data_IF_041284559874
#
_entry.id   IF_041284559874
#
_cell.length_a   1.000
_cell.length_b   1.000
_cell.length_c   1.000
_cell.angle_alpha   90.00
_cell.angle_beta   90.00
_cell.angle_gamma   90.00
#
_symmetry.space_group_name_H-M   'P 1'
#
loop_
_entity.id
_entity.type
_entity.pdbx_description
1 polymer ?
#
# COMPACT_ATOMS: atom_id res chain seq x y z
N UNK A 1 6.91 26.17 -25.73
CA UNK A 1 6.74 24.88 -25.74
C UNK A 1 4.86 24.85 -25.10
N UNK A 2 4.67 25.54 -24.44
CA UNK A 2 3.65 25.71 -23.52
C UNK A 2 2.99 26.57 -24.89
N UNK A 3 3.36 27.08 -25.48
CA UNK A 3 2.81 28.11 -26.24
C UNK A 3 1.62 27.69 -27.66
N UNK A 4 2.39 26.42 -28.29
CA UNK A 4 1.58 25.54 -28.88
C UNK A 4 0.90 24.74 -28.70
N UNK A 5 0.73 24.20 -27.25
CA UNK A 5 -0.12 23.33 -26.56
C UNK A 5 -1.11 24.37 -25.34
N UNK A 6 -1.92 24.60 -26.35
CA UNK A 6 -3.36 25.25 -25.35
C UNK A 6 -3.84 25.16 -24.05
N UNK A 7 -3.34 23.94 -23.47
CA UNK A 7 -3.64 23.44 -21.79
C UNK A 7 -2.15 23.09 -21.28
N UNK A 8 -2.68 23.09 -20.24
CA UNK A 8 -1.63 22.81 -19.17
C UNK A 8 -1.88 21.14 -18.50
N UNK A 9 -2.28 20.12 -19.24
CA UNK A 9 -2.86 18.99 -19.11
C UNK A 9 -1.79 18.05 -19.30
N UNK A 10 -0.84 17.40 -18.67
CA UNK A 10 0.14 16.13 -19.56
C UNK A 10 -0.51 15.32 -20.11
N UNK A 11 0.09 15.32 -21.44
CA UNK A 11 -0.42 14.20 -22.88
C UNK A 11 0.98 13.00 -22.56
N UNK A 12 0.65 11.78 -21.81
CA UNK A 12 1.34 11.05 -21.52
C UNK A 12 1.64 10.35 -22.98
N UNK A 13 3.35 9.74 -23.27
CA UNK A 13 3.30 9.07 -24.17
C UNK A 13 3.18 7.46 -24.13
N UNK A 14 3.03 7.18 -25.15
CA UNK A 14 2.82 5.44 -24.93
C UNK A 14 3.80 4.50 -24.18
N UNK A 15 3.64 3.73 -23.47
CA UNK A 15 4.34 3.41 -22.66
C UNK A 15 3.82 1.80 -22.22
N UNK A 16 4.93 0.62 -22.39
CA UNK A 16 3.82 -1.37 -22.33
C UNK A 16 3.58 -1.06 -21.00
N UNK A 17 4.24 -0.70 -20.14
CA UNK A 17 3.48 -0.64 -18.91
C UNK A 17 2.27 -1.76 -18.41
N UNK A 18 0.88 -0.92 -18.91
CA UNK A 18 -0.37 -1.13 -18.92
C UNK A 18 -0.62 -2.97 -18.94
N UNK A 19 -0.15 -2.97 -20.16
CA UNK A 19 -0.09 -4.82 -20.94
C UNK A 19 0.63 -5.58 -19.98
N UNK A 20 1.75 -5.24 -19.72
CA UNK A 20 2.92 -6.05 -18.98
C UNK A 20 2.31 -6.26 -17.58
N UNK A 21 1.56 -5.24 -16.69
CA UNK A 21 1.05 -5.12 -15.42
C UNK A 21 0.19 -6.12 -15.54
N UNK A 22 -0.83 -6.63 -16.43
CA UNK A 22 -1.82 -7.11 -17.05
C UNK A 22 -1.70 -8.79 -17.26
N UNK A 23 -0.55 -9.00 -18.34
CA UNK A 23 0.25 -10.10 -18.02
C UNK A 23 0.30 -10.40 -16.59
N UNK A 24 1.39 -9.91 -16.28
CA UNK A 24 1.99 -10.07 -14.54
C UNK A 24 0.48 -10.96 -13.74
N UNK A 25 -0.45 -10.03 -13.96
CA UNK A 25 -1.61 -10.19 -12.75
C UNK A 25 -1.94 -11.45 -13.48
N UNK A 26 -2.27 -11.97 -14.74
CA UNK A 26 -2.99 -13.00 -15.69
C UNK A 26 -1.83 -13.95 -14.96
N UNK A 27 -0.64 -13.82 -15.09
CA UNK A 27 0.18 -15.06 -15.02
C UNK A 27 -0.13 -15.27 -12.99
N UNK A 28 0.02 -14.64 -12.29
CA UNK A 28 -0.12 -14.96 -10.74
C UNK A 28 -1.61 -15.55 -10.28
N UNK A 29 -2.28 -15.18 -11.32
CA UNK A 29 -3.99 -15.99 -11.26
C UNK A 29 -3.86 -17.10 -11.32
N UNK A 30 -3.61 -17.40 -12.89
CA UNK A 30 -3.25 -19.10 -13.16
C UNK A 30 -2.40 -19.61 -12.57
N UNK A 31 -1.19 -18.71 -11.86
CA UNK A 31 -0.17 -19.42 -10.75
C UNK A 31 -0.79 -20.05 -9.47
N UNK A 32 -1.89 -18.92 -8.78
CA UNK A 32 -2.46 -18.94 -7.59
C UNK A 32 -3.70 -20.35 -7.55
N UNK A 33 -4.42 -19.99 -8.65
CA UNK A 33 -4.98 -21.63 -8.33
C UNK A 33 -4.47 -22.65 -9.00
N UNK A 34 -3.51 -22.62 -9.86
CA UNK A 34 -2.67 -24.20 -9.99
C UNK A 34 -1.85 -24.09 -9.03
N UNK A 35 -1.19 -23.22 -8.06
CA UNK A 35 -0.57 -23.64 -6.43
C UNK A 35 -1.87 -24.22 -5.81
N UNK A 36 -3.11 -23.77 -5.64
CA UNK A 36 -3.90 -24.26 -4.53
C UNK A 36 -4.40 -25.65 -4.85
N UNK A 37 -4.56 -25.54 -6.50
CA UNK A 37 -5.24 -27.13 -6.75
C UNK A 37 -3.70 -28.25 -6.66
N UNK A 38 -2.60 -27.65 -6.14
CA UNK A 38 -1.37 -28.47 -6.45
C UNK A 38 -0.82 -29.30 -7.45
N UNK A 39 -0.92 -28.19 -8.79
CA UNK A 39 -0.60 -28.65 -10.08
C UNK A 39 0.84 -28.55 -10.23
N UNK A 40 2.02 -29.48 -10.87
CA UNK A 40 2.80 -29.43 -11.46
C UNK A 40 3.04 -28.09 -12.06
N UNK A 41 3.74 -26.83 -11.62
CA UNK A 41 4.83 -25.34 -12.03
C UNK A 41 3.65 -24.30 -11.05
N UNK A 42 2.59 -24.57 -10.28
CA UNK A 42 1.93 -23.92 -9.93
C UNK A 42 2.70 -22.56 -9.16
N UNK A 43 3.26 -23.37 -8.05
CA UNK A 43 4.38 -22.41 -7.19
C UNK A 43 5.44 -21.62 -8.28
N UNK A 44 6.14 -21.69 -8.99
CA UNK A 44 6.85 -21.42 -9.93
C UNK A 44 6.53 -20.28 -10.68
N UNK A 45 5.07 -20.38 -11.51
CA UNK A 45 4.57 -19.33 -12.03
C UNK A 45 3.78 -18.19 -11.50
N UNK A 46 3.54 -18.87 -9.99
CA UNK A 46 2.61 -17.69 -9.23
C UNK A 46 4.23 -16.55 -8.58
N UNK A 47 5.24 -17.71 -7.87
CA UNK A 47 6.46 -16.57 -8.46
C UNK A 47 6.61 -15.51 -9.14
N UNK A 48 6.66 -16.11 -9.99
CA UNK A 48 7.69 -15.83 -11.57
C UNK A 48 6.31 -14.20 -11.69
N UNK A 49 5.11 -14.56 -12.05
CA UNK A 49 4.00 -13.81 -11.83
C UNK A 49 4.05 -12.53 -10.58
N UNK A 50 4.32 -12.36 -9.47
CA UNK A 50 4.69 -11.68 -8.68
C UNK A 50 5.73 -10.85 -8.81
N UNK A 51 6.80 -11.47 -8.75
CA UNK A 51 8.30 -10.62 -9.53
C UNK A 51 8.04 -10.04 -11.03
N UNK A 52 7.07 -10.65 -11.60
CA UNK A 52 6.71 -9.23 -13.17
C UNK A 52 5.87 -8.46 -12.59
N UNK A 53 4.99 -8.79 -11.72
CA UNK A 53 3.93 -7.49 -11.21
C UNK A 53 5.10 -6.03 -11.13
N UNK A 54 6.01 -6.82 -9.05
CA UNK A 54 7.07 -5.83 -8.33
C UNK A 54 7.76 -5.15 -9.59
N UNK A 55 8.14 -5.67 -10.64
CA UNK A 55 9.59 -5.39 -11.95
C UNK A 55 8.36 -4.35 -12.42
N UNK A 56 7.47 -4.70 -12.95
CA UNK A 56 6.61 -3.64 -13.91
C UNK A 56 6.06 -2.21 -12.90
N UNK A 57 6.12 -2.57 -11.95
CA UNK A 57 5.54 -1.42 -10.60
C UNK A 57 6.89 -0.63 -10.59
N UNK A 58 7.83 -1.09 -10.29
CA UNK A 58 9.17 -0.72 -10.32
C UNK A 58 9.35 0.28 -11.70
N UNK A 59 9.83 -0.30 -12.89
CA UNK A 59 10.11 0.81 -14.03
C UNK A 59 8.63 1.81 -14.05
N UNK A 60 7.51 1.53 -13.93
CA UNK A 60 6.54 2.55 -14.11
C UNK A 60 6.72 3.52 -13.21
N UNK A 61 6.82 3.27 -12.10
CA UNK A 61 7.34 4.51 -10.73
C UNK A 61 8.64 5.09 -11.31
N UNK A 62 9.28 4.76 -11.75
CA UNK A 62 10.66 5.20 -12.52
C UNK A 62 10.51 5.94 -13.07
N UNK A 63 9.50 5.98 -14.32
CA UNK A 63 9.07 6.51 -15.45
C UNK A 63 8.39 7.94 -15.17
N UNK A 64 7.36 7.71 -14.09
CA UNK A 64 6.95 8.79 -13.47
C UNK A 64 7.58 9.55 -12.86
N UNK A 65 9.02 8.93 -12.06
CA UNK A 65 9.57 10.22 -11.24
C UNK A 65 10.32 10.97 -12.53
N UNK A 66 10.92 10.36 -13.46
CA UNK A 66 11.64 10.86 -14.90
C UNK A 66 10.64 11.80 -15.43
N UNK A 67 9.33 11.59 -15.90
CA UNK A 67 8.31 12.62 -16.36
C UNK A 67 8.52 13.71 -15.14
N UNK A 68 8.18 13.49 -14.03
CA UNK A 68 7.87 14.56 -13.12
C UNK A 68 9.12 15.66 -12.69
N UNK A 69 9.99 15.04 -12.55
CA UNK A 69 11.28 15.52 -11.86
C UNK A 69 12.08 15.90 -13.02
N UNK A 70 12.35 15.22 -14.38
CA UNK A 70 13.59 15.79 -15.01
C UNK A 70 13.14 16.34 -15.96
N UNK A 71 11.84 16.24 -16.65
CA UNK A 71 10.93 16.47 -18.26
C UNK A 71 9.84 17.87 -17.71
N UNK A 72 9.37 17.69 -16.42
CA UNK A 72 8.85 18.55 -15.54
C UNK A 72 7.54 18.91 -16.06
N UNK A 73 7.16 17.95 -16.64
CA UNK A 73 5.23 17.85 -17.38
C UNK A 73 4.61 17.94 -16.11
N UNK A 74 4.75 17.78 -14.63
CA UNK A 74 3.97 18.33 -13.71
C UNK A 74 3.59 19.56 -13.32
N UNK A 75 2.61 20.14 -13.82
CA UNK A 75 2.16 21.51 -14.07
C UNK A 75 0.96 21.46 -12.52
N UNK A 76 0.83 22.48 -12.23
CA UNK A 76 -0.07 22.67 -10.95
C UNK A 76 -1.13 21.92 -11.03
N UNK A 77 -2.12 22.12 -11.80
CA UNK A 77 -3.26 21.60 -12.66
C UNK A 77 -2.95 19.69 -12.50
N UNK A 78 -1.82 19.15 -12.99
CA UNK A 78 -1.40 17.99 -12.89
C UNK A 78 -1.65 17.25 -11.67
N UNK A 79 -0.58 18.38 -10.69
CA UNK A 79 -0.08 18.09 -9.30
C UNK A 79 -1.81 17.64 -8.83
N UNK A 80 -2.76 18.43 -9.16
CA UNK A 80 -4.19 18.27 -8.00
C UNK A 80 -4.58 16.50 -8.74
N UNK A 81 -4.19 16.24 -10.18
CA UNK A 81 -4.69 14.92 -10.42
C UNK A 81 -4.36 13.60 -9.02
N UNK A 82 -3.27 13.73 -9.22
CA UNK A 82 -2.63 12.32 -7.91
C UNK A 82 -3.00 12.88 -6.45
N UNK A 83 -3.08 13.79 -6.40
CA UNK A 83 -3.45 13.80 -4.71
C UNK A 83 -4.83 13.61 -4.81
N UNK A 84 -5.86 14.12 -5.50
CA UNK A 84 -7.16 13.31 -5.40
C UNK A 84 -7.40 11.52 -5.79
N UNK A 85 -6.47 11.08 -6.59
CA UNK A 85 -6.84 9.55 -7.04
C UNK A 85 -6.16 9.22 -5.71
N UNK A 86 -5.05 9.33 -5.21
CA UNK A 86 -4.54 8.98 -3.99
C UNK A 86 -5.97 9.22 -2.87
N UNK A 87 -6.18 10.36 -2.83
CA UNK A 87 -7.62 10.24 -2.22
C UNK A 87 -8.63 9.07 -2.15
N UNK A 88 -9.14 9.04 -3.42
CA UNK A 88 -10.06 7.98 -3.71
C UNK A 88 -9.56 6.73 -3.35
N UNK A 89 -8.07 6.58 -3.68
CA UNK A 89 -7.58 5.03 -3.37
C UNK A 89 -7.35 4.67 -2.03
N UNK A 90 -6.95 5.49 -1.00
CA UNK A 90 -7.47 5.61 0.55
C UNK A 90 -9.18 5.40 0.87
N UNK A 91 -9.61 5.85 0.42
CA UNK A 91 -11.01 5.93 0.82
C UNK A 91 -11.26 4.44 0.51
N UNK A 92 -11.22 4.34 -1.01
CA UNK A 92 -11.22 2.05 -1.69
C UNK A 92 -10.90 1.64 -0.29
N UNK A 93 -9.26 1.40 0.66
CA UNK A 93 -8.85 0.60 0.89
C UNK A 93 -9.75 0.73 2.48
N UNK A 94 -10.14 1.97 2.64
CA UNK A 94 -10.89 1.76 4.34
C UNK A 94 -12.02 1.34 4.11
N UNK A 95 -12.96 1.62 2.77
CA UNK A 95 -14.26 0.47 2.91
C UNK A 95 -14.06 -1.27 2.70
N UNK A 96 -12.33 -1.20 2.00
CA UNK A 96 -12.04 -2.86 2.32
C UNK A 96 -12.32 -3.28 3.46
N UNK A 97 -11.41 -2.32 4.05
CA UNK A 97 -11.33 -2.61 5.24
C UNK A 97 -12.57 -3.11 6.24
N UNK A 98 -13.46 -1.70 6.46
CA UNK A 98 -14.69 -1.95 6.94
C UNK A 98 -15.61 -3.46 6.40
N UNK A 99 -15.49 -4.06 4.84
CA UNK A 99 -15.74 -4.74 4.83
C UNK A 99 -15.50 -6.15 5.71
N UNK A 100 -13.98 -6.22 6.32
CA UNK A 100 -13.56 -7.04 7.05
C UNK A 100 -14.03 -7.18 8.58
N UNK A 101 -13.99 -6.08 8.98
CA UNK A 101 -14.59 -5.32 10.26
C UNK A 101 -16.27 -5.50 10.61
N UNK A 102 -16.82 -5.67 9.14
CA UNK A 102 -18.25 -6.27 9.25
C UNK A 102 -18.15 -7.92 9.43
N UNK A 103 -17.64 -8.01 8.42
CA UNK A 103 -17.55 -9.29 8.83
C UNK A 103 -17.25 -10.10 10.54
N UNK A 104 -15.98 -9.78 10.86
CA UNK A 104 -15.52 -9.86 12.40
C UNK A 104 -16.78 -9.46 13.50
N UNK A 105 -16.80 -8.02 13.28
CA UNK A 105 -18.58 -8.05 14.11
C UNK A 105 -19.74 -9.15 13.90
N UNK A 106 -20.03 -9.45 13.00
CA UNK A 106 -21.26 -10.18 12.32
C UNK A 106 -21.01 -11.57 13.51
N UNK A 107 -19.73 -11.93 13.54
CA UNK A 107 -19.31 -13.47 14.19
C UNK A 107 -18.95 -13.44 15.60
N UNK A 108 -18.89 -12.22 15.80
CA UNK A 108 -18.13 -12.21 17.04
C UNK A 108 -19.42 -11.77 18.03
N UNK A 109 -20.56 -10.92 17.43
CA UNK A 109 -21.85 -10.15 17.91
C UNK A 109 -22.83 -11.66 17.91
N UNK A 110 -23.00 -12.47 17.35
CA UNK A 110 -23.79 -13.21 17.11
C UNK A 110 -23.09 -14.94 17.08
N UNK A 111 -22.73 -15.23 17.65
CA UNK A 111 -21.52 -16.23 18.21
C UNK A 111 -22.62 -17.67 17.92
N UNK A 112 -22.28 -18.64 16.64
CA UNK A 112 -23.19 -19.50 16.51
C UNK A 112 -22.69 -20.58 17.50
N UNK A 113 -24.09 -21.34 17.66
CA UNK A 113 -24.01 -22.87 18.38
C UNK A 113 -22.77 -23.44 18.14
N UNK A 114 -22.60 -23.96 17.09
CA UNK A 114 -21.46 -24.96 17.20
C UNK A 114 -20.20 -24.53 17.99
N UNK A 115 -20.33 -23.29 17.98
CA UNK A 115 -18.72 -22.55 19.01
C UNK A 115 -18.98 -22.47 20.57
N UNK A 116 -20.37 -22.72 20.73
CA UNK A 116 -20.68 -22.80 22.22
C UNK A 116 -21.31 -21.61 22.40
N UNK A 117 -21.89 -20.57 21.63
CA UNK A 117 -22.58 -19.61 21.76
C UNK A 117 -21.84 -18.32 23.00
N UNK A 118 -20.63 -18.83 22.65
CA UNK A 118 -19.88 -17.12 23.30
C UNK A 118 -18.88 -17.00 22.54
N UNK A 119 -18.49 -15.82 22.87
CA UNK A 119 -17.47 -15.16 21.82
C UNK A 119 -15.83 -14.73 22.91
N UNK A 120 -14.68 -15.00 23.44
CA UNK A 120 -14.24 -15.81 22.13
C UNK A 120 -14.13 -17.46 22.64
N UNK A 121 -14.11 -18.28 21.63
CA UNK A 121 -14.61 -20.00 21.54
C UNK A 121 -13.69 -20.48 23.21
N UNK A 122 -13.94 -21.39 23.41
CA UNK A 122 -13.25 -21.73 25.13
C UNK A 122 -11.85 -22.58 25.05
N UNK A 123 -11.49 -22.30 23.90
CA UNK A 123 -10.28 -23.08 23.40
C UNK A 123 -9.30 -22.34 23.18
N UNK A 124 -9.22 -21.27 22.89
CA UNK A 124 -8.80 -20.13 22.08
C UNK A 124 -8.39 -18.88 23.35
N UNK A 125 -6.79 -19.50 23.47
CA UNK A 125 -6.29 -18.20 24.72
C UNK A 125 -6.05 -17.25 23.44
N UNK A 126 -6.39 -15.87 24.27
CA UNK A 126 -6.75 -14.39 23.79
C UNK A 126 -5.28 -13.83 24.57
N UNK A 127 -4.63 -13.17 22.95
CA UNK A 127 -3.25 -12.40 23.83
C UNK A 127 -3.85 -11.31 24.57
N UNK A 128 -2.98 -10.94 25.53
CA UNK A 128 -3.34 -10.31 26.43
C UNK A 128 -3.05 -8.13 25.48
N UNK A 129 -4.01 -7.40 26.14
CA UNK A 129 -4.05 -6.26 24.97
C UNK A 129 -2.89 -5.35 25.58
N UNK A 130 -2.54 -5.67 26.53
CA UNK A 130 -1.41 -4.79 27.20
C UNK A 130 0.03 -4.70 27.40
N UNK A 131 0.01 -5.73 26.52
CA UNK A 131 1.25 -6.39 26.22
C UNK A 131 1.80 -6.23 24.70
N UNK A 132 2.23 -7.05 23.96
CA UNK A 132 2.94 -7.02 22.80
C UNK A 132 1.75 -5.43 21.80
N UNK A 133 0.58 -6.11 21.65
CA UNK A 133 -0.55 -5.37 21.01
C UNK A 133 -0.75 -3.69 21.51
N UNK A 134 -0.66 -3.60 22.63
CA UNK A 134 -0.18 -2.03 23.36
C UNK A 134 1.04 -1.38 22.79
N UNK A 135 2.34 -1.62 22.66
CA UNK A 135 3.16 -1.91 22.33
C UNK A 135 3.36 -1.34 20.81
N UNK A 136 2.23 -1.99 19.92
CA UNK A 136 2.44 -2.19 18.47
C UNK A 136 1.05 -0.94 18.08
N UNK A 137 0.85 -0.23 19.34
CA UNK A 137 -0.15 0.70 18.90
C UNK A 137 0.87 2.30 19.09
N UNK A 138 1.69 1.89 20.28
CA UNK A 138 2.48 3.48 20.48
C UNK A 138 4.04 3.28 19.32
N UNK A 139 4.23 2.33 18.72
CA UNK A 139 5.06 2.35 17.87
C UNK A 139 4.75 3.14 16.37
N UNK A 140 3.54 2.48 15.97
CA UNK A 140 2.86 3.84 14.84
C UNK A 140 2.33 4.55 15.02
N UNK A 141 2.26 5.11 16.18
CA UNK A 141 1.60 6.10 16.68
C UNK A 141 2.69 7.81 16.60
N UNK A 142 3.78 6.99 17.57
CA UNK A 142 5.31 7.86 17.53
C UNK A 142 6.22 7.97 16.00
N UNK A 143 5.81 6.80 14.90
CA UNK A 143 5.44 7.06 13.53
C UNK A 143 4.93 7.92 13.02
N UNK A 144 3.88 8.22 13.06
CA UNK A 144 2.98 9.37 13.00
C UNK A 144 3.40 10.53 13.53
N UNK A 145 4.29 10.77 14.25
CA UNK A 145 4.88 12.08 15.04
C UNK A 145 6.42 12.10 14.10
N UNK A 146 6.73 11.25 13.96
CA UNK A 146 8.13 11.21 13.11
C UNK A 146 8.03 11.94 11.64
N UNK A 147 6.81 11.15 10.81
CA UNK A 147 6.52 11.96 9.29
C UNK A 147 5.93 13.28 9.59
N UNK A 148 5.35 13.67 10.50
CA UNK A 148 4.73 15.04 10.74
C UNK A 148 6.02 15.81 10.77
N UNK A 149 7.17 15.50 11.79
CA UNK A 149 8.08 16.50 11.52
C UNK A 149 9.07 16.45 10.18
N UNK A 150 9.06 15.09 9.82
CA UNK A 150 9.39 15.31 8.35
C UNK A 150 8.42 16.15 7.51
N UNK A 151 7.05 16.18 7.11
CA UNK A 151 7.03 17.21 6.32
C UNK A 151 7.20 18.84 6.88
N UNK A 152 6.80 19.23 8.35
CA UNK A 152 7.31 20.46 8.66
C UNK A 152 8.43 20.65 8.71
N UNK A 153 10.06 19.91 8.25
CA UNK A 153 11.00 20.00 7.91
C UNK A 153 11.40 20.58 6.14
N UNK A 154 9.97 19.62 5.75
CA UNK A 154 10.52 20.21 4.21
C UNK A 154 10.31 20.88 3.88
N UNK A 155 8.71 21.93 4.43
CA UNK A 155 8.10 22.73 4.30
C UNK A 155 9.21 23.61 4.54
N UNK A 156 10.03 24.02 5.69
CA UNK A 156 10.71 24.27 6.95
C UNK A 156 12.25 24.54 5.31
N UNK A 157 12.22 23.80 4.44
CA UNK A 157 13.20 24.27 3.87
C UNK A 157 14.88 23.19 4.49
N UNK A 158 14.38 22.85 5.22
CA UNK A 158 15.51 22.18 6.30
C UNK A 158 15.94 20.24 6.08
N UNK A 159 16.73 20.83 4.80
CA UNK A 159 16.41 19.24 3.77
C UNK A 159 17.21 17.77 5.20
N UNK A 160 18.40 18.61 5.86
CA UNK A 160 18.79 17.35 6.54
C UNK A 160 18.18 16.60 7.79
N UNK A 161 17.36 17.25 8.13
CA UNK A 161 16.08 17.35 9.45
C UNK A 161 14.91 16.78 8.32
N UNK A 162 14.52 16.67 7.68
CA UNK A 162 13.60 15.53 6.72
C UNK A 162 13.97 14.55 6.42
N UNK A 163 15.38 14.22 6.00
CA UNK A 163 16.11 12.76 5.88
C UNK A 163 16.03 12.33 7.42
N UNK A 164 16.79 12.83 8.21
CA UNK A 164 16.61 12.35 9.89
C UNK A 164 15.62 11.90 9.90
N UNK A 165 14.12 12.78 10.20
CA UNK A 165 12.82 12.48 10.36
C UNK A 165 12.57 11.15 9.46
N UNK A 166 12.74 10.82 8.66
CA UNK A 166 12.29 9.96 7.36
C UNK A 166 13.01 8.75 8.19
N UNK A 167 14.19 8.27 8.19
CA UNK A 167 15.12 7.80 8.82
C UNK A 167 14.59 6.79 9.92
N UNK A 168 13.98 7.89 10.84
CA UNK A 168 13.18 7.77 12.46
C UNK A 168 12.24 6.80 11.71
N UNK A 169 10.99 7.62 10.88
CA UNK A 169 9.80 7.01 10.58
C UNK A 169 9.90 5.61 10.31
N UNK A 170 10.82 5.32 8.96
CA UNK A 170 10.86 3.73 8.42
C UNK A 170 11.61 2.70 9.58
N UNK A 171 12.97 3.43 10.11
CA UNK A 171 12.83 2.41 11.51
C UNK A 171 12.10 2.07 12.21
N UNK A 172 11.10 2.87 12.96
CA UNK A 172 10.26 2.27 13.72
C UNK A 172 9.04 2.05 12.48
N UNK A 173 8.87 1.91 11.55
CA UNK A 173 8.12 0.64 10.98
C UNK A 173 8.65 -0.45 10.73
N UNK A 174 10.03 -0.68 10.45
CA UNK A 174 10.96 -1.94 10.67
C UNK A 174 11.02 -2.73 12.12
N UNK A 175 10.68 -2.11 13.18
CA UNK A 175 10.85 -2.48 14.42
C UNK A 175 9.51 -2.95 14.49
N UNK A 176 8.23 -2.30 14.23
CA UNK A 176 6.93 -2.70 13.99
C UNK A 176 6.73 -4.13 13.46
N UNK A 177 7.13 -4.24 12.52
CA UNK A 177 6.76 -5.71 11.36
C UNK A 177 7.95 -6.69 11.90
N UNK A 178 8.75 -6.60 12.78
CA UNK A 178 9.46 -7.40 13.33
C UNK A 178 8.87 -7.93 14.45
N UNK A 179 8.52 -7.08 15.36
CA UNK A 179 7.41 -7.31 16.66
C UNK A 179 6.08 -7.35 16.60
#
# INVERSE_FOLDING_TARGET
MIESQRHSYHLVDPSPWPISGSLGALATTIGGVMYMNSFRGGATLLSLGLIFILYTMFVWWHDVLRESTLEGHHTKVVQLGPRYGFILFIVFEVMFIFHLFRASSHSFLEPTVEIGGIWPPKEIVVLDPREIPFLNTLIPLSSGAAVTWAHHAILAGKEKRAVYALVATVSLDLVFTAF
#
